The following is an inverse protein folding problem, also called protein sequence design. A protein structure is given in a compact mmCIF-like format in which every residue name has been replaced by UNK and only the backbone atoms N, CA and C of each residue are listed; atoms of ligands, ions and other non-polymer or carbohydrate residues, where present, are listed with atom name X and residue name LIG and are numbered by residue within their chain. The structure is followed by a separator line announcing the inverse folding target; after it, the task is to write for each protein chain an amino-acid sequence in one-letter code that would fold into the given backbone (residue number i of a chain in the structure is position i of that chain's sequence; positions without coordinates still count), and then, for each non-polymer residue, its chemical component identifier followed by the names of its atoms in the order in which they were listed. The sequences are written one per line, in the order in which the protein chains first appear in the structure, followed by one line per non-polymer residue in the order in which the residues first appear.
data_IF_177691442810
#
_entry.id   IF_177691442810
#
_cell.length_a   1.000
_cell.length_b   1.000
_cell.length_c   1.000
_cell.angle_alpha   90.00
_cell.angle_beta   90.00
_cell.angle_gamma   90.00
#
_symmetry.space_group_name_H-M   'P 1'
#
loop_
_entity.id
_entity.type
_entity.pdbx_description
1 polymer ?
#
# COMPACT_ATOMS: atom_id res chain seq x y z
N UNK A 1 -39.92 -31.08 -11.98
CA UNK A 1 -38.98 -30.86 -10.51
C UNK A 1 -37.94 -30.04 -11.17
N UNK A 2 -36.99 -31.06 -12.63
CA UNK A 2 -35.67 -30.75 -12.50
C UNK A 2 -35.39 -29.51 -13.47
N UNK A 3 -36.16 -28.58 -14.44
CA UNK A 3 -36.38 -27.69 -14.64
C UNK A 3 -36.62 -26.39 -13.83
N UNK A 4 -37.42 -26.26 -13.10
CA UNK A 4 -37.28 -25.44 -12.08
C UNK A 4 -36.43 -25.22 -11.20
N UNK A 5 -35.38 -25.97 -10.38
CA UNK A 5 -34.05 -26.30 -9.72
C UNK A 5 -33.12 -25.56 -10.35
N UNK A 6 -33.03 -26.12 -12.29
CA UNK A 6 -32.03 -25.58 -13.06
C UNK A 6 -32.40 -24.27 -13.09
N UNK A 7 -33.57 -23.76 -13.25
CA UNK A 7 -33.50 -21.91 -12.99
C UNK A 7 -32.97 -20.94 -12.11
N UNK A 8 -33.78 -21.90 -11.05
CA UNK A 8 -33.19 -21.04 -9.42
C UNK A 8 -31.18 -20.91 -9.49
N UNK A 9 -30.93 -22.46 -10.14
CA UNK A 9 -29.65 -22.64 -10.17
C UNK A 9 -28.83 -21.15 -10.91
N UNK A 10 -29.87 -21.03 -12.17
CA UNK A 10 -29.22 -20.38 -13.67
C UNK A 10 -29.06 -18.89 -12.46
N UNK A 11 -29.96 -18.33 -11.93
CA UNK A 11 -30.27 -16.95 -11.45
C UNK A 11 -29.48 -16.94 -10.39
N UNK A 12 -29.14 -17.82 -9.18
CA UNK A 12 -28.25 -18.02 -8.34
C UNK A 12 -26.23 -17.59 -8.53
N UNK A 13 -26.03 -17.76 -10.09
CA UNK A 13 -24.97 -17.94 -10.79
C UNK A 13 -24.89 -16.60 -11.19
N UNK A 14 -26.62 -15.78 -11.30
CA UNK A 14 -25.95 -14.47 -12.25
C UNK A 14 -25.86 -13.16 -11.07
N UNK A 15 -26.09 -13.42 -10.23
CA UNK A 15 -25.36 -12.64 -8.80
C UNK A 15 -24.01 -12.41 -8.77
N UNK A 16 -23.26 -13.31 -9.47
CA UNK A 16 -21.68 -13.42 -8.73
C UNK A 16 -21.18 -11.76 -9.26
N UNK A 17 -21.26 -10.76 -8.54
CA UNK A 17 -20.05 -9.81 -8.14
C UNK A 17 -19.40 -9.05 -8.82
N UNK A 18 -20.20 -8.08 -8.93
CA UNK A 18 -18.75 -6.64 -9.48
C UNK A 18 -17.54 -6.94 -9.04
N UNK A 19 -16.63 -7.44 -9.28
CA UNK A 19 -15.43 -7.25 -8.94
C UNK A 19 -14.70 -5.76 -9.53
N UNK A 20 -15.07 -4.86 -8.61
CA UNK A 20 -14.39 -3.43 -8.53
C UNK A 20 -12.79 -3.81 -8.14
N UNK A 21 -11.62 -3.50 -9.21
CA UNK A 21 -10.30 -3.88 -8.44
C UNK A 21 -9.64 -2.60 -9.95
N UNK A 22 -9.47 -1.54 -8.61
CA UNK A 22 -7.77 -1.13 -9.11
C UNK A 22 -7.38 -0.06 -8.12
N UNK A 23 -6.68 0.02 -7.36
CA UNK A 23 -5.27 1.26 -7.02
C UNK A 23 -4.33 1.13 -6.52
N UNK A 24 -3.74 1.43 -7.15
CA UNK A 24 -2.28 2.15 -6.59
C UNK A 24 -1.20 2.39 -8.35
N UNK A 25 -0.87 3.59 -8.32
CA UNK A 25 0.34 3.20 -9.30
C UNK A 25 1.65 3.45 -9.04
N UNK A 26 1.94 3.53 -7.63
CA UNK A 26 2.94 2.93 -6.84
C UNK A 26 3.22 3.53 -5.38
N UNK A 27 4.32 3.63 -4.88
CA UNK A 27 4.65 4.19 -3.64
C UNK A 27 6.43 4.10 -3.31
N UNK A 28 6.72 4.37 -2.14
CA UNK A 28 8.07 4.19 -1.31
C UNK A 28 8.16 4.28 -0.25
N UNK A 29 9.14 3.72 0.54
CA UNK A 29 8.89 3.72 1.74
C UNK A 29 10.13 4.60 1.88
N UNK A 30 10.28 5.66 3.41
CA UNK A 30 11.39 6.38 3.78
C UNK A 30 11.72 6.16 4.96
N UNK A 31 13.04 5.93 5.44
CA UNK A 31 12.95 6.38 7.01
C UNK A 31 14.56 7.52 7.01
N UNK A 32 13.90 8.35 7.72
CA UNK A 32 14.72 9.47 8.29
C UNK A 32 15.48 9.37 9.68
N UNK A 33 16.49 9.64 9.72
CA UNK A 33 16.72 9.62 11.52
C UNK A 33 16.15 11.32 12.20
N UNK A 34 16.11 11.44 12.90
CA UNK A 34 14.90 12.79 13.40
C UNK A 34 15.64 13.63 14.98
N UNK A 35 16.00 12.29 15.83
CA UNK A 35 16.68 12.98 16.80
C UNK A 35 17.90 13.52 16.96
N UNK A 36 18.95 13.44 18.30
CA UNK A 36 19.74 14.53 18.19
C UNK A 36 21.09 13.41 17.82
N UNK A 37 22.30 13.63 17.59
CA UNK A 37 23.14 12.70 17.61
C UNK A 37 23.77 11.80 18.85
N UNK A 38 23.54 10.50 18.12
CA UNK A 38 23.60 9.09 18.71
C UNK A 38 21.95 8.77 19.56
N UNK A 39 21.15 9.33 19.12
CA UNK A 39 19.45 9.33 19.60
C UNK A 39 18.90 7.83 18.47
N UNK A 40 18.23 7.23 18.86
CA UNK A 40 17.57 6.30 17.95
C UNK A 40 16.16 6.49 17.56
N UNK A 41 15.85 8.27 17.27
CA UNK A 41 14.46 8.35 16.74
C UNK A 41 14.87 8.45 15.37
N UNK A 42 13.60 7.71 14.61
CA UNK A 42 13.53 7.50 13.14
C UNK A 42 12.17 8.06 13.21
N UNK A 43 11.65 8.85 11.82
CA UNK A 43 10.41 9.53 11.19
C UNK A 43 10.36 8.14 10.03
N UNK A 44 9.65 6.88 10.31
CA UNK A 44 9.41 6.27 8.73
C UNK A 44 7.88 6.83 8.34
N UNK A 45 7.98 7.02 7.06
CA UNK A 45 7.34 7.51 6.21
C UNK A 45 7.29 6.65 5.09
N UNK A 46 5.39 6.39 4.86
CA UNK A 46 4.88 5.78 3.37
C UNK A 46 4.30 6.80 2.70
N UNK A 47 4.96 6.76 1.06
CA UNK A 47 4.16 7.42 -0.07
C UNK A 47 3.46 6.42 -0.76
N UNK A 48 2.20 6.72 -1.19
CA UNK A 48 1.71 6.05 -1.83
C UNK A 48 0.95 6.85 -2.60
N UNK A 49 0.71 6.14 -4.09
CA UNK A 49 -0.12 7.26 -5.26
C UNK A 49 -1.06 6.22 -5.73
N UNK A 50 -2.18 6.99 -6.03
CA UNK A 50 -3.52 6.50 -5.98
C UNK A 50 -4.29 7.45 -7.41
N UNK A 51 -4.42 6.50 -8.47
CA UNK A 51 -5.31 6.87 -9.78
C UNK A 51 -6.83 7.46 -9.85
N UNK A 52 -6.94 8.55 -9.16
CA UNK A 52 -8.41 8.76 -8.31
C UNK A 52 -9.03 9.69 -9.94
N UNK A 53 -8.47 9.10 -11.18
CA UNK A 53 -9.64 9.13 -11.97
C UNK A 53 -10.34 7.60 -12.04
N UNK A 54 -10.16 7.18 -11.99
CA UNK A 54 -10.94 5.46 -11.53
C UNK A 54 -12.09 5.59 -10.40
N UNK A 55 -13.17 5.14 -11.32
CA UNK A 55 -14.72 4.96 -9.97
C UNK A 55 -14.57 4.09 -8.76
N UNK A 56 -13.34 2.94 -9.05
CA UNK A 56 -13.15 1.75 -8.22
C UNK A 56 -12.54 1.89 -7.24
N UNK A 57 -11.96 3.05 -7.10
CA UNK A 57 -10.87 3.14 -6.08
C UNK A 57 -11.26 3.32 -4.49
N UNK A 58 -11.10 2.21 -3.62
CA UNK A 58 -11.14 2.19 -2.14
C UNK A 58 -10.86 3.29 -1.64
N UNK A 59 -9.61 3.97 -1.89
CA UNK A 59 -8.68 5.00 -1.51
C UNK A 59 -8.05 4.88 -0.44
N UNK A 60 -7.21 5.65 0.53
CA UNK A 60 -6.40 5.43 0.90
C UNK A 60 -7.01 4.80 2.28
N UNK A 61 -6.13 3.85 3.21
CA UNK A 61 -6.93 3.82 4.77
C UNK A 61 -6.38 4.53 5.24
N UNK A 62 -6.97 4.93 6.74
CA UNK A 62 -6.78 5.93 7.67
C UNK A 62 -5.52 5.93 8.32
N UNK A 63 -5.59 4.02 8.54
CA UNK A 63 -4.54 3.59 9.69
C UNK A 63 -4.30 2.49 8.75
N UNK A 64 -2.43 2.36 9.00
CA UNK A 64 -1.84 0.97 8.46
C UNK A 64 -1.05 0.66 9.15
N UNK A 65 -0.66 -0.84 9.39
CA UNK A 65 0.30 -1.60 10.21
C UNK A 65 1.49 -2.28 9.21
N UNK A 66 2.45 -1.61 9.85
CA UNK A 66 3.34 -2.69 9.44
C UNK A 66 4.50 -3.28 10.75
N UNK A 67 5.24 -4.14 10.08
CA UNK A 67 6.33 -4.94 11.10
C UNK A 67 7.91 -4.34 10.28
N UNK A 68 8.92 -4.29 11.74
CA UNK A 68 9.92 -4.50 11.45
C UNK A 68 10.24 -6.50 11.46
N UNK A 69 11.32 -6.69 10.78
CA UNK A 69 12.08 -8.20 11.24
C UNK A 69 13.28 -8.30 10.71
N UNK A 70 13.96 -9.03 11.87
CA UNK A 70 15.38 -8.91 11.98
C UNK A 70 15.82 -9.95 10.65
N UNK A 71 16.99 -9.24 9.80
CA UNK A 71 17.39 -9.85 8.57
C UNK A 71 18.20 -11.17 8.94
N UNK A 72 18.45 -11.13 10.23
CA UNK A 72 19.52 -12.50 9.95
C UNK A 72 18.83 -13.89 10.39
N UNK A 73 17.75 -13.44 10.86
CA UNK A 73 16.28 -14.76 10.49
C UNK A 73 15.10 -14.74 10.06
N UNK A 74 14.41 -13.69 9.95
CA UNK A 74 13.38 -13.20 9.40
C UNK A 74 12.10 -13.09 10.34
N UNK A 75 13.00 -13.21 12.32
CA UNK A 75 12.05 -12.60 13.03
C UNK A 75 11.18 -11.29 13.07
N UNK A 76 9.76 -11.57 13.10
CA UNK A 76 9.27 -10.70 13.44
C UNK A 76 9.35 -9.75 14.95
N UNK A 77 9.95 -8.75 15.15
CA UNK A 77 10.84 -7.96 15.78
C UNK A 77 9.39 -7.08 16.78
N UNK A 78 8.57 -6.29 15.84
CA UNK A 78 7.49 -5.52 16.70
C UNK A 78 6.91 -4.73 15.29
N UNK A 79 5.66 -4.53 15.77
CA UNK A 79 4.49 -4.24 14.93
C UNK A 79 4.14 -2.66 14.99
N UNK A 80 4.01 -1.63 14.07
CA UNK A 80 3.67 -0.22 14.21
C UNK A 80 2.68 -0.05 13.27
N UNK A 81 2.06 0.94 13.43
CA UNK A 81 0.82 1.90 12.89
C UNK A 81 1.48 3.21 12.36
N UNK A 82 0.80 3.51 11.34
CA UNK A 82 1.00 4.28 10.82
C UNK A 82 -0.42 5.51 10.15
N UNK A 83 -0.45 6.78 10.45
CA UNK A 83 -1.86 7.22 10.07
C UNK A 83 -1.67 8.49 9.12
N UNK A 84 -2.24 8.78 8.28
CA UNK A 84 -2.35 9.69 6.99
C UNK A 84 -2.03 11.04 7.64
N UNK A 85 -0.53 11.34 7.18
CA UNK A 85 -0.14 12.92 7.77
C UNK A 85 -0.26 13.84 6.76
N UNK A 86 -0.35 13.85 5.25
CA UNK A 86 -0.62 14.62 4.25
C UNK A 86 -1.17 13.93 3.04
N UNK A 87 -2.40 14.59 2.52
CA UNK A 87 -2.58 14.32 0.65
C UNK A 87 -2.33 15.41 0.20
N UNK A 88 -2.34 15.25 -0.91
CA UNK A 88 -2.13 16.19 -2.23
C UNK A 88 -2.22 15.55 -3.53
N UNK A 89 -2.80 16.08 -4.21
CA UNK A 89 -3.03 15.56 -5.77
C UNK A 89 -1.25 16.22 -6.43
N UNK A 90 -0.96 15.21 -7.63
CA UNK A 90 0.38 15.22 -7.85
C UNK A 90 0.11 16.19 -9.29
N UNK A 91 0.93 17.50 -9.58
CA UNK A 91 0.39 18.12 -10.39
C UNK A 91 1.52 17.35 -11.55
N UNK A 92 0.73 17.67 -12.75
CA UNK A 92 1.20 17.38 -14.23
C UNK A 92 1.88 18.13 -14.98
N UNK A 93 3.28 18.19 -15.00
CA UNK A 93 3.87 19.18 -15.50
C UNK A 93 4.01 19.22 -16.95
N UNK A 94 3.76 18.01 -17.84
CA UNK A 94 3.48 18.02 -19.16
C UNK A 94 1.88 17.89 -20.17
N UNK A 95 1.79 19.05 -20.12
CA UNK A 95 0.34 19.27 -20.45
C UNK A 95 0.05 18.64 -22.26
N UNK A 96 1.08 18.23 -22.66
CA UNK A 96 0.59 17.29 -23.80
C UNK A 96 0.43 15.65 -23.06
N UNK A 97 1.26 15.37 -22.25
CA UNK A 97 0.77 14.18 -21.33
C UNK A 97 -0.55 13.87 -20.64
N UNK A 98 -0.80 15.25 -20.18
CA UNK A 98 -1.76 15.41 -19.09
C UNK A 98 -2.98 15.42 -19.96
N UNK A 99 -3.61 13.92 -20.49
CA UNK A 99 -5.05 13.81 -20.77
C UNK A 99 -5.88 14.62 -19.46
N UNK A 100 -7.06 15.01 -20.43
CA UNK A 100 -7.97 15.94 -18.96
C UNK A 100 -8.55 15.19 -18.00
N UNK A 101 -8.72 13.74 -17.61
CA UNK A 101 -9.09 12.74 -16.81
C UNK A 101 -8.07 12.10 -15.82
N UNK A 102 -6.33 12.33 -16.23
CA UNK A 102 -5.41 12.40 -15.24
C UNK A 102 -5.62 12.51 -13.86
N UNK A 103 -5.13 11.75 -13.05
CA UNK A 103 -5.63 12.17 -11.49
C UNK A 103 -4.97 11.50 -10.97
N UNK A 104 -3.53 11.66 -9.98
CA UNK A 104 -3.60 10.83 -8.95
C UNK A 104 -2.73 11.81 -7.85
N UNK A 105 -3.28 11.23 -6.81
CA UNK A 105 -3.44 11.59 -5.36
C UNK A 105 -2.22 10.77 -4.61
N UNK A 106 -1.06 11.69 -3.97
CA UNK A 106 -0.12 11.57 -3.34
C UNK A 106 -0.58 11.24 -1.67
N UNK A 107 -0.56 9.83 -1.19
CA UNK A 107 -0.79 10.29 0.49
C UNK A 107 0.32 9.73 1.14
N UNK A 108 1.04 10.30 1.63
CA UNK A 108 1.42 10.12 3.12
C UNK A 108 1.17 9.73 4.32
N UNK A 109 2.30 8.59 4.63
CA UNK A 109 1.72 8.12 6.16
C UNK A 109 3.25 8.66 6.99
N UNK A 110 2.82 8.49 8.37
CA UNK A 110 4.18 8.66 9.11
C UNK A 110 3.96 8.28 10.53
N UNK A 111 4.99 7.66 10.80
CA UNK A 111 4.82 7.39 12.46
C UNK A 111 6.93 7.41 13.04
N UNK A 112 6.88 8.20 14.09
CA UNK A 112 8.21 8.26 14.54
C UNK A 112 8.04 6.95 15.85
N UNK A 113 9.47 6.45 15.77
CA UNK A 113 9.72 5.13 16.58
C UNK A 113 11.03 5.64 16.74
N UNK A 114 11.13 4.55 17.99
CA UNK A 114 12.85 4.70 18.30
C UNK A 114 13.04 3.04 18.38
N UNK A 115 14.35 2.96 18.03
CA UNK A 115 14.87 1.95 18.10
C UNK A 115 16.07 1.55 18.88
N UNK A 116 15.45 1.14 20.10
CA UNK A 116 16.03 0.73 21.33
C UNK A 116 17.49 -0.05 21.03
N UNK A 117 18.87 0.69 21.03
CA UNK A 117 20.10 -0.69 20.74
C UNK A 117 20.09 -1.81 21.42
N UNK A 118 19.10 -1.76 22.90
CA UNK A 118 19.26 -2.92 23.42
C UNK A 118 17.97 -4.25 23.26
N UNK A 119 17.71 -3.56 22.25
CA UNK A 119 16.03 -4.57 21.90
C UNK A 119 16.92 -4.68 19.72
N UNK A 120 17.70 -3.54 19.60
CA UNK A 120 17.78 -3.56 17.91
C UNK A 120 19.05 -3.81 17.64
N UNK A 121 20.22 -4.64 18.06
CA UNK A 121 21.37 -4.56 17.99
C UNK A 121 21.57 -5.89 17.48
N UNK A 122 21.47 -6.81 16.17
CA UNK A 122 21.39 -8.02 15.67
C UNK A 122 22.53 -7.12 14.34
N UNK A 123 23.63 -8.02 14.00
CA UNK A 123 24.81 -6.81 13.26
C UNK A 123 24.00 -6.96 12.22
N UNK A 124 23.22 -8.08 11.55
CA UNK A 124 22.55 -7.88 9.53
C UNK A 124 21.93 -6.97 9.79
N UNK A 125 21.10 -5.97 11.01
CA UNK A 125 20.02 -5.21 11.29
C UNK A 125 19.29 -5.89 10.72
N UNK A 126 17.80 -4.53 10.58
CA UNK A 126 16.42 -5.13 10.71
C UNK A 126 15.82 -4.38 9.32
N UNK A 127 14.54 -4.79 8.72
CA UNK A 127 13.83 -4.24 7.66
C UNK A 127 12.31 -3.88 8.28
N UNK A 128 11.94 -2.85 7.61
CA UNK A 128 11.06 -2.62 8.14
C UNK A 128 9.65 -2.56 6.90
N UNK A 129 8.64 -3.49 6.74
CA UNK A 129 7.89 -4.11 5.71
C UNK A 129 6.48 -3.45 5.51
N UNK A 130 6.60 -2.80 4.94
CA UNK A 130 4.48 -2.82 4.78
C UNK A 130 4.10 -3.62 3.37
N UNK A 131 2.71 -4.14 3.32
CA UNK A 131 2.21 -4.52 2.30
C UNK A 131 1.35 -4.47 1.67
N UNK A 132 0.27 -3.96 0.50
CA UNK A 132 -1.01 -4.30 0.67
C UNK A 132 -1.63 -4.81 -0.66
N UNK A 133 -2.28 -5.32 -1.03
CA UNK A 133 -2.96 -6.22 -2.61
C UNK A 133 -2.78 -4.49 -3.56
N UNK A 134 -3.25 -5.24 -4.42
CA UNK A 134 -4.57 -4.63 -5.75
C UNK A 134 -3.78 -3.37 -6.20
N UNK A 135 -2.94 -3.48 -7.22
CA UNK A 135 -2.29 -2.81 -8.32
C UNK A 135 -3.31 -2.57 -9.17
N UNK A 136 -3.27 -1.75 -9.74
CA UNK A 136 -3.94 -0.96 -11.18
C UNK A 136 -3.79 -2.34 -12.18
N UNK A 137 -4.97 -2.55 -12.49
CA UNK A 137 -5.07 -3.62 -13.54
C UNK A 137 -4.49 -3.56 -14.62
N UNK A 138 -4.41 -2.45 -14.99
CA UNK A 138 -3.98 -1.89 -16.29
C UNK A 138 -2.56 -1.37 -16.85
N UNK A 139 -2.14 -2.30 -15.89
CA UNK A 139 -0.40 -2.39 -15.39
C UNK A 139 -0.20 -3.53 -16.49
N UNK A 140 0.44 -3.45 -17.61
CA UNK A 140 0.94 -4.49 -18.75
C UNK A 140 1.73 -5.39 -18.21
N UNK A 141 2.53 -4.80 -17.37
CA UNK A 141 3.94 -6.45 -17.18
C UNK A 141 3.67 -7.07 -16.41
N UNK A 142 2.46 -7.13 -15.46
CA UNK A 142 2.05 -8.04 -14.35
C UNK A 142 1.12 -8.96 -14.80
N UNK A 143 1.66 -10.58 -14.65
CA UNK A 143 0.11 -11.08 -14.66
C UNK A 143 -0.96 -10.87 -13.49
N UNK A 144 -1.87 -10.71 -13.91
CA UNK A 144 -3.33 -10.73 -12.78
C UNK A 144 -3.09 -9.26 -12.19
N UNK A 145 -2.60 -7.93 -12.25
CA UNK A 145 -2.06 -7.38 -11.85
C UNK A 145 -2.83 -6.60 -10.54
N UNK A 146 -3.82 -6.56 -10.74
CA UNK A 146 -5.20 -6.37 -9.66
C UNK A 146 -4.81 -7.80 -8.12
N UNK A 147 -4.54 -8.39 -8.34
CA UNK A 147 -4.51 -10.11 -7.70
C UNK A 147 -2.82 -9.61 -6.45
N UNK A 148 -1.44 -8.56 -7.27
CA UNK A 148 -0.54 -8.99 -7.14
C UNK A 148 -0.53 -8.06 -5.93
N UNK A 149 0.36 -8.04 -5.11
CA UNK A 149 0.91 -7.32 -3.78
C UNK A 149 2.01 -6.18 -4.33
N UNK A 150 1.71 -5.16 -3.53
CA UNK A 150 3.24 -4.55 -3.30
C UNK A 150 4.02 -4.55 -1.81
N UNK A 151 5.01 -4.94 -1.99
CA UNK A 151 5.40 -5.07 -0.51
C UNK A 151 6.96 -4.15 -0.91
N UNK A 152 7.14 -2.89 0.47
CA UNK A 152 7.80 -1.85 0.44
C UNK A 152 8.39 -1.87 1.63
N UNK A 153 9.92 -1.86 1.58
CA UNK A 153 11.12 -2.54 2.39
C UNK A 153 11.91 -1.50 2.84
#
# INVERSE_FOLDING_TARGET
MNRILKIFLFIFLGTLTKLNANHIVGGEIEMIHIGEENSFTYRVKLIQYFDCAQTANPGPDDLISYTIFRKSDGQAMRNGTMFITNQEFVPYTNPDCALGFLCTLKVEYSHEITLDPNEFNDPAGYVIVWERCCRNWSTKNLVNPGWNGMTYT
#
